data_IF_144271867540
#
_entry.id   IF_144271867540
#
_cell.length_a   1.000
_cell.length_b   1.000
_cell.length_c   1.000
_cell.angle_alpha   90.00
_cell.angle_beta   90.00
_cell.angle_gamma   90.00
#
_symmetry.space_group_name_H-M   'P 1'
#
loop_
_entity.id
_entity.type
_entity.pdbx_description
1 polymer ?
#
# COMPACT_ATOMS: atom_id res chain seq x y z
N UNK A 1 5.80 -23.04 51.23
CA UNK A 1 6.46 -21.88 51.89
C UNK A 1 6.78 -20.71 50.55
N UNK A 2 6.20 -19.92 50.03
CA UNK A 2 6.26 -18.62 49.13
C UNK A 2 7.89 -18.10 49.18
N UNK A 3 8.67 -18.11 48.43
CA UNK A 3 10.18 -18.08 48.37
C UNK A 3 9.73 -16.32 47.30
N UNK A 4 10.05 -15.65 47.93
CA UNK A 4 10.66 -14.17 47.63
C UNK A 4 11.63 -13.98 47.45
N UNK A 5 12.34 -13.56 46.07
CA UNK A 5 13.46 -13.81 45.74
C UNK A 5 13.43 -11.59 45.52
N UNK A 6 14.53 -11.30 45.82
CA UNK A 6 15.03 -9.79 45.96
C UNK A 6 15.24 -9.69 44.18
N UNK A 7 14.68 -8.30 43.31
CA UNK A 7 15.25 -8.03 42.18
C UNK A 7 16.95 -7.94 42.11
N UNK A 8 17.24 -7.48 43.23
CA UNK A 8 18.95 -7.23 43.16
C UNK A 8 19.73 -8.58 43.28
N UNK A 9 18.82 -9.92 43.50
CA UNK A 9 19.66 -11.06 43.55
C UNK A 9 19.89 -11.34 41.84
N UNK A 10 19.27 -10.78 40.87
CA UNK A 10 19.10 -10.87 39.55
C UNK A 10 20.17 -10.42 39.23
N UNK A 11 21.21 -11.16 38.66
CA UNK A 11 22.49 -10.15 38.03
C UNK A 11 23.54 -11.04 38.06
N UNK A 12 24.62 -11.20 36.56
CA UNK A 12 25.72 -12.03 36.68
C UNK A 12 26.70 -11.84 37.58
N UNK A 13 27.00 -12.60 38.75
CA UNK A 13 27.91 -12.79 39.87
C UNK A 13 29.13 -12.26 39.23
N UNK A 14 30.40 -11.61 39.88
CA UNK A 14 31.09 -11.16 38.97
C UNK A 14 32.44 -12.58 39.31
N UNK A 15 32.25 -13.49 38.30
CA UNK A 15 32.93 -14.44 37.92
C UNK A 15 31.86 -15.76 37.27
N UNK A 16 30.79 -15.17 36.54
CA UNK A 16 30.10 -15.87 35.80
C UNK A 16 30.99 -15.53 34.66
N UNK A 17 31.64 -16.53 34.02
CA UNK A 17 32.37 -16.12 32.75
C UNK A 17 31.02 -15.68 31.88
N UNK A 18 31.13 -14.98 31.24
CA UNK A 18 30.05 -13.90 30.41
C UNK A 18 30.39 -15.20 28.97
N UNK A 19 29.86 -15.51 28.94
CA UNK A 19 29.42 -16.48 27.59
C UNK A 19 29.58 -15.25 26.54
N UNK A 20 30.60 -15.15 25.93
CA UNK A 20 30.28 -14.70 25.04
C UNK A 20 29.53 -15.43 24.00
N UNK A 21 28.56 -14.81 23.64
CA UNK A 21 27.19 -15.20 22.85
C UNK A 21 28.40 -14.70 21.50
N UNK A 22 28.03 -15.69 20.66
CA UNK A 22 28.80 -15.11 19.27
C UNK A 22 27.82 -13.44 18.58
N UNK A 23 28.70 -12.42 19.13
CA UNK A 23 27.79 -11.74 18.21
C UNK A 23 28.01 -11.40 17.19
N UNK A 24 26.13 -11.74 16.52
CA UNK A 24 26.27 -12.58 15.10
C UNK A 24 26.65 -11.28 14.58
N UNK A 25 27.41 -10.96 13.39
CA UNK A 25 27.92 -10.12 12.90
C UNK A 25 27.08 -9.37 12.23
N UNK A 26 26.09 -9.92 11.75
CA UNK A 26 24.93 -9.62 10.70
C UNK A 26 23.57 -9.46 11.67
N UNK A 27 23.41 -8.01 11.62
CA UNK A 27 21.95 -8.10 12.12
C UNK A 27 20.47 -8.60 11.50
N UNK A 28 20.75 -9.01 10.20
CA UNK A 28 19.79 -9.44 9.55
C UNK A 28 19.61 -11.34 9.67
N UNK A 29 20.75 -12.08 10.32
CA UNK A 29 20.49 -13.62 10.55
C UNK A 29 18.80 -13.58 11.15
N UNK A 30 18.19 -14.80 10.76
CA UNK A 30 18.35 -15.94 9.76
C UNK A 30 18.49 -15.76 8.19
N UNK A 31 18.45 -14.37 8.01
CA UNK A 31 18.05 -14.43 6.39
C UNK A 31 19.55 -14.37 5.93
N UNK A 32 19.50 -15.14 4.58
CA UNK A 32 20.51 -15.26 3.74
C UNK A 32 21.28 -14.32 3.34
N UNK A 33 20.39 -13.01 3.45
CA UNK A 33 20.80 -12.06 2.74
C UNK A 33 20.11 -10.49 3.38
N UNK A 34 20.60 -9.76 3.39
CA UNK A 34 19.94 -8.27 4.17
C UNK A 34 18.50 -7.98 3.15
N UNK A 35 18.99 -7.79 1.83
CA UNK A 35 17.53 -7.69 1.12
C UNK A 35 16.21 -8.27 1.30
N UNK A 36 16.37 -9.49 1.55
CA UNK A 36 15.03 -10.63 2.50
C UNK A 36 15.06 -9.93 3.60
N UNK A 37 15.44 -9.81 4.12
CA UNK A 37 15.50 -9.42 6.08
C UNK A 37 14.66 -8.16 5.53
N UNK A 38 15.01 -6.94 4.80
CA UNK A 38 14.25 -5.34 4.66
C UNK A 38 12.73 -5.39 3.93
N UNK A 39 13.09 -6.89 2.85
CA UNK A 39 11.45 -7.37 2.45
C UNK A 39 10.43 -7.59 3.41
N UNK A 40 10.93 -8.82 4.29
CA UNK A 40 10.12 -9.22 5.14
C UNK A 40 9.80 -8.39 6.56
N UNK A 41 10.38 -7.65 6.60
CA UNK A 41 10.58 -6.21 7.60
C UNK A 41 9.13 -5.54 7.36
N UNK A 42 9.61 -5.00 6.02
CA UNK A 42 8.63 -3.84 5.30
C UNK A 42 7.30 -4.67 5.21
N UNK A 43 7.18 -6.34 4.81
CA UNK A 43 6.06 -6.83 4.60
C UNK A 43 5.30 -7.41 5.96
N UNK A 44 5.48 -7.54 7.07
CA UNK A 44 5.48 -7.18 8.54
C UNK A 44 5.11 -5.58 9.09
N UNK A 45 5.76 -4.22 8.46
CA UNK A 45 5.29 -2.97 8.93
C UNK A 45 3.89 -2.83 8.07
N UNK A 46 3.85 -3.57 6.83
CA UNK A 46 2.62 -3.09 6.26
C UNK A 46 1.20 -4.00 6.46
N UNK A 47 1.85 -5.01 7.44
CA UNK A 47 0.56 -6.07 8.09
C UNK A 47 0.59 -6.66 6.50
N UNK A 48 1.04 -7.36 5.84
CA UNK A 48 0.70 -7.89 4.49
C UNK A 48 0.24 -9.28 4.52
N UNK A 49 -0.70 -9.69 3.84
CA UNK A 49 -1.43 -10.94 3.71
C UNK A 49 -0.97 -12.11 3.29
N UNK A 50 -0.48 -12.98 3.36
CA UNK A 50 -0.43 -14.33 2.81
C UNK A 50 -0.32 -14.17 1.24
N UNK A 51 -1.49 -13.97 0.77
CA UNK A 51 -1.21 -13.71 -0.46
C UNK A 51 -0.90 -12.76 -1.57
N UNK A 52 -0.60 -11.70 0.05
CA UNK A 52 -0.12 -9.69 -0.88
C UNK A 52 1.48 -10.58 -0.40
N UNK A 53 2.35 -11.07 0.32
CA UNK A 53 3.22 -11.36 0.24
C UNK A 53 3.89 -12.57 -0.49
N UNK A 54 3.09 -13.10 -0.99
CA UNK A 54 3.63 -14.18 -2.08
C UNK A 54 3.31 -13.56 -3.46
N UNK A 55 2.49 -12.57 -3.66
CA UNK A 55 3.11 -11.34 -5.10
C UNK A 55 3.77 -10.29 -4.72
N UNK A 56 4.36 -10.03 -3.59
CA UNK A 56 5.43 -8.99 -3.90
C UNK A 56 6.47 -9.44 -3.75
N UNK A 57 6.82 -11.10 -3.09
CA UNK A 57 7.83 -11.60 -3.49
C UNK A 57 7.83 -12.27 -5.01
N UNK A 58 6.78 -12.59 -6.18
CA UNK A 58 6.87 -12.62 -7.24
C UNK A 58 7.13 -11.69 -8.24
N UNK A 59 6.84 -10.53 -7.78
CA UNK A 59 7.09 -9.15 -8.61
C UNK A 59 8.68 -8.55 -8.25
N UNK A 60 9.00 -9.32 -7.12
CA UNK A 60 10.39 -9.23 -7.25
C UNK A 60 11.10 -10.10 -8.06
N UNK A 61 10.95 -11.04 -8.06
CA UNK A 61 11.61 -12.20 -8.99
C UNK A 61 11.28 -11.76 -10.36
N UNK A 62 10.06 -11.06 -10.63
CA UNK A 62 9.61 -10.64 -12.44
C UNK A 62 10.46 -9.41 -12.74
N UNK A 63 11.14 -8.56 -11.71
CA UNK A 63 11.48 -7.37 -12.05
C UNK A 63 13.17 -7.59 -12.64
N UNK A 64 13.53 -9.13 -12.71
CA UNK A 64 14.53 -9.53 -13.21
C UNK A 64 14.90 -9.09 -14.92
N UNK A 65 13.94 -9.91 -14.99
CA UNK A 65 13.17 -9.97 -16.91
C UNK A 65 12.49 -8.12 -17.12
N UNK A 66 11.75 -7.58 -16.44
CA UNK A 66 11.45 -6.63 -17.11
C UNK A 66 11.60 -5.49 -15.68
N UNK A 67 12.08 -4.11 -15.86
CA UNK A 67 12.45 -2.98 -15.10
C UNK A 67 11.19 -2.80 -14.31
N UNK A 68 11.36 -2.13 -13.53
CA UNK A 68 10.03 -1.67 -12.44
C UNK A 68 10.76 0.00 -12.53
N UNK A 69 9.80 0.38 -13.30
CA UNK A 69 10.23 1.97 -13.44
C UNK A 69 9.67 2.89 -12.78
N UNK A 70 8.96 2.62 -11.51
CA UNK A 70 8.60 3.42 -10.16
C UNK A 70 9.50 3.70 -9.22
N UNK A 71 10.15 4.61 -8.93
CA UNK A 71 11.18 4.91 -8.22
C UNK A 71 10.68 5.22 -6.66
N UNK A 72 9.77 6.02 -6.55
CA UNK A 72 9.19 6.71 -5.59
C UNK A 72 7.35 6.59 -5.32
N UNK A 73 7.06 7.46 -4.51
CA UNK A 73 5.70 7.58 -4.39
C UNK A 73 5.07 8.34 -5.11
N UNK A 74 5.63 9.50 -5.76
CA UNK A 74 5.04 10.21 -6.42
C UNK A 74 5.12 9.83 -8.19
N UNK A 75 6.46 8.85 -8.47
CA UNK A 75 5.82 8.41 -9.58
C UNK A 75 4.69 7.40 -9.56
N UNK A 76 4.50 6.72 -8.46
CA UNK A 76 3.13 6.05 -8.30
C UNK A 76 2.07 6.63 -8.57
N UNK A 77 2.36 7.97 -7.81
CA UNK A 77 0.97 8.98 -7.58
C UNK A 77 0.67 9.50 -9.52
N UNK A 78 1.86 10.32 -10.18
CA UNK A 78 1.78 10.97 -11.12
C UNK A 78 1.41 9.14 -12.48
N UNK A 79 1.82 8.39 -12.02
CA UNK A 79 1.12 6.97 -12.90
C UNK A 79 -0.12 7.18 -12.99
N UNK A 80 -0.81 6.47 -11.68
CA UNK A 80 -1.88 6.62 -11.06
C UNK A 80 -3.07 7.88 -12.21
N UNK A 81 -2.38 9.00 -11.23
CA UNK A 81 -3.07 10.34 -12.47
C UNK A 81 -2.93 10.42 -13.73
N UNK A 82 -1.86 9.61 -14.43
CA UNK A 82 -2.14 9.80 -15.75
C UNK A 82 -3.06 8.30 -15.95
N UNK A 83 -2.56 7.04 -15.41
CA UNK A 83 -3.89 6.32 -15.86
C UNK A 83 -5.14 7.05 -15.38
N UNK A 84 -5.76 7.54 -14.35
CA UNK A 84 -7.04 7.78 -13.99
C UNK A 84 -7.78 8.25 -15.50
N UNK A 85 -6.80 9.24 -16.02
CA UNK A 85 -7.34 10.65 -17.14
C UNK A 85 -7.70 9.22 -18.31
N UNK A 86 -6.69 7.92 -18.33
CA UNK A 86 -7.45 7.19 -19.59
C UNK A 86 -8.03 5.95 -19.38
N UNK A 87 -8.47 5.36 -17.98
CA UNK A 87 -9.51 5.05 -17.65
C UNK A 87 -11.10 5.26 -17.37
N UNK A 88 -10.90 6.54 -16.49
CA UNK A 88 -11.90 7.27 -16.50
C UNK A 88 -12.35 8.71 -17.28
N UNK A 89 -13.77 8.55 -17.55
CA UNK A 89 -14.31 10.44 -18.10
C UNK A 89 -13.73 11.40 -16.79
N UNK A 90 -13.11 12.09 -17.57
CA UNK A 90 -12.78 13.39 -16.88
C UNK A 90 -14.08 14.04 -15.95
N UNK A 91 -14.00 13.79 -14.16
CA UNK A 91 -14.54 14.20 -13.03
C UNK A 91 -13.89 15.26 -12.83
N UNK A 92 -14.84 16.43 -13.73
CA UNK A 92 -14.68 17.88 -13.05
C UNK A 92 -14.96 17.81 -11.63
N UNK A 93 -13.99 18.83 -10.97
CA UNK A 93 -14.38 19.26 -9.49
C UNK A 93 -14.78 20.89 -9.90
N UNK A 94 -15.51 21.08 -9.23
CA UNK A 94 -16.44 22.38 -8.90
C UNK A 94 -16.95 22.56 -7.79
N UNK A 95 -16.79 23.95 -7.14
CA UNK A 95 -16.80 24.63 -5.68
C UNK A 95 -18.42 24.89 -5.85
N UNK A 96 -19.56 24.23 -5.27
CA UNK A 96 -20.42 25.05 -5.61
C UNK A 96 -20.85 25.56 -3.76
N UNK A 97 -21.19 26.99 -3.88
CA UNK A 97 -21.42 27.81 -2.72
C UNK A 97 -22.66 27.62 -2.75
N UNK A 98 -23.81 27.06 -1.48
CA UNK A 98 -24.99 26.85 -1.75
C UNK A 98 -25.07 27.83 -0.14
N UNK A 99 -26.59 29.23 -0.12
CA UNK A 99 -26.74 29.79 1.28
C UNK A 99 -27.73 28.70 2.27
N UNK A 100 -26.91 28.43 3.37
CA UNK A 100 -27.83 28.00 4.27
C UNK A 100 -28.32 28.57 5.59
N UNK A 101 -28.93 28.57 6.37
CA UNK A 101 -29.06 29.21 7.96
C UNK A 101 -28.30 30.97 7.50
N UNK A 102 -28.16 32.12 6.57
CA UNK A 102 -27.67 32.59 6.46
C UNK A 102 -25.71 32.90 6.08
N UNK A 103 -25.81 31.70 6.47
CA UNK A 103 -24.37 31.73 5.75
C UNK A 103 -24.10 30.69 4.71
N UNK A 104 -23.12 31.05 4.02
CA UNK A 104 -22.31 30.32 2.96
C UNK A 104 -21.88 28.94 2.72
N UNK A 105 -22.36 27.85 2.83
CA UNK A 105 -21.22 26.37 2.56
C UNK A 105 -21.16 26.17 1.81
N UNK A 106 -20.02 25.68 1.56
CA UNK A 106 -18.97 25.22 0.53
C UNK A 106 -18.67 24.14 0.51
N UNK A 107 -19.06 23.37 -0.74
CA UNK A 107 -19.00 22.17 -0.73
C UNK A 107 -18.34 21.80 -2.06
N UNK A 108 -17.34 20.77 -2.02
CA UNK A 108 -16.48 20.43 -2.94
C UNK A 108 -17.14 19.11 -4.00
N UNK A 109 -18.14 19.68 -5.27
CA UNK A 109 -18.08 18.58 -6.21
C UNK A 109 -17.71 18.00 -7.37
N UNK A 110 -17.45 16.84 -7.45
CA UNK A 110 -16.37 15.89 -8.46
C UNK A 110 -17.90 15.28 -9.17
N UNK A 111 -17.77 16.03 -10.60
CA UNK A 111 -19.12 15.28 -11.37
C UNK A 111 -18.37 15.11 -12.46
N UNK A 112 -19.22 14.36 -13.56
CA UNK A 112 -19.01 13.86 -15.37
C UNK A 112 -20.40 14.60 -15.88
N UNK A 113 -19.93 14.56 -17.46
CA UNK A 113 -21.28 14.09 -17.84
C UNK A 113 -21.65 13.33 -18.43
N UNK A 114 -22.98 12.58 -18.12
CA UNK A 114 -23.58 11.49 -17.91
C UNK A 114 -23.47 11.01 -19.36
N UNK A 115 -23.72 11.38 -20.29
CA UNK A 115 -23.09 11.10 -21.85
C UNK A 115 -21.75 10.54 -22.12
N UNK A 116 -20.55 11.36 -21.96
CA UNK A 116 -19.43 11.27 -21.72
C UNK A 116 -19.17 9.97 -21.50
N UNK A 117 -19.47 9.98 -20.11
CA UNK A 117 -19.50 8.97 -19.55
C UNK A 117 -19.97 7.49 -19.97
N UNK A 118 -21.43 7.68 -20.03
CA UNK A 118 -21.88 6.44 -21.24
C UNK A 118 -21.30 6.40 -22.39
N UNK A 119 -20.93 7.15 -23.29
CA UNK A 119 -20.16 6.66 -24.64
C UNK A 119 -18.69 6.27 -24.59
N UNK A 120 -18.05 6.25 -22.83
CA UNK A 120 -16.87 5.89 -23.06
C UNK A 120 -17.41 4.18 -22.36
N UNK A 121 -18.09 3.93 -22.22
CA UNK A 121 -18.47 2.41 -21.40
C UNK A 121 -18.73 1.72 -22.81
N UNK A 122 -19.46 2.02 -23.48
CA UNK A 122 -20.05 2.08 -24.87
C UNK A 122 -18.84 1.70 -25.70
N UNK A 123 -17.74 2.74 -25.73
CA UNK A 123 -16.32 2.12 -26.22
C UNK A 123 -15.53 0.69 -25.95
N UNK A 124 -15.74 0.73 -24.55
CA UNK A 124 -14.90 -0.50 -24.26
C UNK A 124 -15.52 -1.14 -24.39
N UNK A 125 -14.51 -2.10 -25.24
CA UNK A 125 -14.62 -4.39 -25.74
C UNK A 125 -15.14 -5.19 -24.61
N UNK A 126 -15.02 -4.71 -23.20
CA UNK A 126 -15.55 -5.59 -21.78
C UNK A 126 -16.86 -5.51 -22.04
N UNK A 127 -17.18 -4.13 -22.06
CA UNK A 127 -18.53 -3.51 -21.11
C UNK A 127 -19.59 -3.43 -22.57
N UNK A 128 -19.02 -2.08 -23.47
CA UNK A 128 -20.36 -2.18 -24.26
C UNK A 128 -20.76 -3.35 -25.21
N UNK A 129 -20.40 -4.38 -25.30
CA UNK A 129 -20.65 -5.30 -25.85
C UNK A 129 -22.29 -6.59 -24.96
N UNK A 130 -22.15 -5.99 -24.06
CA UNK A 130 -22.95 -6.39 -22.56
C UNK A 130 -23.82 -5.31 -22.72
N UNK A 131 -24.03 -4.13 -23.41
CA UNK A 131 -24.90 -3.00 -22.55
C UNK A 131 -26.40 -3.64 -23.39
N UNK A 132 -27.56 -3.81 -22.75
CA UNK A 132 -29.01 -3.89 -22.76
C UNK A 132 -29.29 -2.02 -22.69
N UNK A 133 -30.29 -1.64 -24.20
CA UNK A 133 -30.91 -0.80 -23.61
C UNK A 133 -32.11 -1.42 -23.98
N UNK A 134 -32.58 -1.25 -22.29
CA UNK A 134 -34.31 -1.47 -22.59
C UNK A 134 -34.84 0.01 -22.63
N UNK A 135 -35.47 0.13 -24.13
CA UNK A 135 -36.71 1.20 -24.34
C UNK A 135 -38.12 0.49 -23.80
N UNK A 136 -38.77 1.11 -22.37
CA UNK A 136 -39.72 1.08 -22.50
C UNK A 136 -40.79 2.25 -22.63
#
# INVERSE_FOLDING_TARGET
>A
PMQVHHFEEYGHGPGAPTAVLPVEPEPWHPFRTQINFEVVELALEAVLTHQQMDCLLNLIHHSKYEQVMLWNHKDVQDTWDAASYKLTPVFVREEVVVPFQGNDQTFQLFHCLIWDWAVDLLQDPQVGLHFVFDAE
#
